data_IF_624200050707
#
_entry.id   IF_624200050707
#
_cell.length_a   1.000
_cell.length_b   1.000
_cell.length_c   1.000
_cell.angle_alpha   90.00
_cell.angle_beta   90.00
_cell.angle_gamma   90.00
#
_symmetry.space_group_name_H-M   'P 1'
#
loop_
_entity.id
_entity.type
_entity.pdbx_description
1 polymer ?
#
# COMPACT_ATOMS: atom_id res chain seq x y z
N UNK A 1 20.32 -7.00 -50.19
CA UNK A 1 21.34 -7.33 -49.22
C UNK A 1 22.05 -6.45 -48.24
N UNK A 2 21.05 -6.42 -47.48
CA UNK A 2 21.23 -5.15 -46.19
C UNK A 2 20.19 -5.53 -45.55
N UNK A 3 20.97 -6.56 -43.91
CA UNK A 3 19.64 -6.35 -42.80
C UNK A 3 19.65 -7.58 -42.15
N UNK A 4 21.18 -8.40 -42.14
CA UNK A 4 21.25 -9.50 -41.49
C UNK A 4 22.62 -9.01 -40.06
N UNK A 5 22.90 -7.56 -40.08
CA UNK A 5 24.05 -7.70 -39.14
C UNK A 5 23.89 -7.25 -37.79
N UNK A 6 22.43 -7.29 -37.47
CA UNK A 6 21.96 -6.69 -35.90
C UNK A 6 21.80 -8.02 -35.41
N UNK A 7 21.28 -9.27 -35.63
CA UNK A 7 20.84 -10.41 -35.44
C UNK A 7 22.29 -11.14 -35.33
N UNK A 8 23.77 -11.29 -36.09
CA UNK A 8 25.02 -11.68 -35.85
C UNK A 8 25.59 -11.15 -34.20
N UNK A 9 25.30 -9.94 -34.05
CA UNK A 9 25.63 -8.64 -33.23
C UNK A 9 25.14 -9.64 -31.70
N UNK A 10 24.12 -10.27 -31.42
CA UNK A 10 23.30 -10.69 -30.89
C UNK A 10 23.35 -12.07 -30.51
N UNK A 11 23.76 -13.05 -31.16
CA UNK A 11 23.95 -14.16 -31.23
C UNK A 11 25.28 -14.15 -30.88
N UNK A 12 26.68 -13.55 -31.22
CA UNK A 12 27.65 -13.08 -30.84
C UNK A 12 27.78 -12.72 -28.80
N UNK A 13 26.86 -12.24 -28.43
CA UNK A 13 26.86 -11.72 -27.57
C UNK A 13 26.35 -12.71 -26.28
N UNK A 14 25.42 -13.62 -26.66
CA UNK A 14 25.18 -14.80 -25.90
C UNK A 14 25.95 -16.03 -25.65
N UNK A 15 27.18 -16.14 -25.93
CA UNK A 15 28.19 -17.49 -26.22
C UNK A 15 28.97 -17.19 -25.49
N UNK A 16 29.85 -16.02 -24.61
CA UNK A 16 30.31 -15.41 -23.45
C UNK A 16 29.94 -16.10 -22.04
N UNK A 17 30.21 -17.09 -21.93
CA UNK A 17 30.08 -17.37 -20.78
C UNK A 17 31.67 -17.14 -20.33
N UNK A 18 32.06 -16.25 -19.30
CA UNK A 18 33.02 -15.80 -18.68
C UNK A 18 32.43 -16.69 -17.50
N UNK A 19 32.84 -17.71 -17.72
CA UNK A 19 33.48 -18.55 -16.12
C UNK A 19 34.56 -17.99 -15.55
N UNK A 20 34.35 -16.85 -14.65
CA UNK A 20 35.69 -16.24 -13.58
C UNK A 20 35.71 -18.20 -13.12
N UNK A 21 36.96 -18.81 -12.95
CA UNK A 21 37.34 -19.63 -12.77
C UNK A 21 38.09 -19.91 -11.99
N UNK A 22 38.08 -19.83 -10.17
CA UNK A 22 39.12 -19.93 -9.21
C UNK A 22 40.24 -20.13 -9.48
N UNK A 23 41.64 -20.16 -9.56
CA UNK A 23 42.06 -20.77 -10.02
C UNK A 23 43.18 -22.33 -9.10
N UNK A 24 43.57 -22.86 -10.12
CA UNK A 24 43.44 -23.93 -9.55
C UNK A 24 44.54 -24.80 -9.43
N UNK A 25 45.22 -24.07 -8.49
CA UNK A 25 46.49 -24.48 -7.94
C UNK A 25 46.95 -23.95 -7.06
N UNK A 26 48.17 -24.04 -6.56
CA UNK A 26 48.43 -23.49 -5.17
C UNK A 26 50.33 -23.38 -5.27
N UNK A 27 50.42 -21.63 -4.70
CA UNK A 27 51.59 -21.24 -4.62
C UNK A 27 53.01 -22.13 -4.01
N UNK A 28 53.60 -22.78 -4.78
CA UNK A 28 54.87 -23.43 -3.97
C UNK A 28 56.37 -22.08 -4.38
N UNK A 29 56.89 -21.67 -3.21
CA UNK A 29 58.47 -21.45 -3.36
C UNK A 29 59.56 -22.26 -2.77
N UNK A 30 60.57 -22.42 -3.23
CA UNK A 30 61.49 -22.94 -3.05
C UNK A 30 63.17 -22.69 -3.48
N UNK A 31 64.27 -22.91 -2.33
CA UNK A 31 65.38 -22.45 -2.82
C UNK A 31 66.34 -23.77 -3.22
N UNK A 32 66.94 -23.96 -4.31
CA UNK A 32 67.52 -25.03 -4.82
C UNK A 32 69.03 -24.70 -4.70
N UNK A 33 69.89 -26.19 -4.53
CA UNK A 33 71.21 -26.40 -3.82
C UNK A 33 71.58 -27.43 -4.85
N UNK A 34 72.83 -27.66 -5.14
CA UNK A 34 73.44 -28.90 -5.67
C UNK A 34 73.77 -29.36 -4.42
N UNK A 35 74.38 -31.03 -4.56
CA UNK A 35 74.52 -31.88 -3.95
C UNK A 35 75.90 -31.35 -2.80
N UNK A 36 76.50 -30.39 -2.81
CA UNK A 36 77.61 -29.32 -2.30
C UNK A 36 77.18 -28.88 -1.46
N UNK A 37 75.76 -28.45 -1.68
CA UNK A 37 75.02 -26.94 -0.35
C UNK A 37 74.90 -25.79 -1.45
N UNK A 38 75.70 -26.03 -2.24
CA UNK A 38 76.09 -24.54 -2.98
C UNK A 38 74.54 -24.25 -3.76
N UNK A 39 74.04 -23.13 -4.08
CA UNK A 39 72.89 -22.38 -4.59
C UNK A 39 73.30 -22.95 -5.93
N UNK A 40 72.14 -22.90 -6.79
CA UNK A 40 71.76 -22.95 -7.89
C UNK A 40 71.16 -21.68 -8.20
N UNK A 41 72.08 -21.01 -8.95
CA UNK A 41 71.34 -19.63 -8.78
C UNK A 41 71.44 -19.08 -10.59
N UNK A 42 70.84 -18.55 -11.09
CA UNK A 42 70.37 -17.47 -12.92
C UNK A 42 70.11 -19.18 -13.76
N UNK A 43 69.28 -19.97 -13.40
CA UNK A 43 69.89 -21.21 -13.50
C UNK A 43 68.39 -22.38 -13.67
N UNK A 44 68.02 -22.77 -15.02
CA UNK A 44 66.76 -23.22 -14.92
C UNK A 44 66.86 -25.05 -14.77
N UNK A 45 65.89 -25.23 -13.76
CA UNK A 45 65.79 -26.44 -13.07
C UNK A 45 64.17 -27.36 -13.58
N UNK A 46 64.22 -28.33 -13.27
CA UNK A 46 63.05 -29.42 -13.92
C UNK A 46 62.57 -29.64 -12.18
N UNK A 47 61.22 -29.50 -11.92
CA UNK A 47 60.50 -29.52 -10.69
C UNK A 47 59.55 -30.58 -11.08
N UNK A 48 58.82 -31.72 -10.34
CA UNK A 48 58.05 -32.94 -10.77
C UNK A 48 57.57 -33.05 -9.54
N UNK A 49 55.67 -32.65 -9.96
CA UNK A 49 55.34 -32.62 -8.30
C UNK A 49 54.03 -34.08 -8.79
N UNK A 50 53.97 -34.62 -7.58
CA UNK A 50 52.98 -36.01 -7.72
C UNK A 50 52.10 -35.79 -6.38
N UNK A 51 51.08 -35.58 -6.82
CA UNK A 51 49.64 -35.61 -5.65
C UNK A 51 49.34 -36.88 -5.48
N UNK A 52 49.52 -37.76 -4.22
CA UNK A 52 49.65 -38.67 -3.21
C UNK A 52 47.98 -39.27 -2.69
N UNK A 53 46.94 -39.69 -2.94
CA UNK A 53 45.71 -40.14 -2.07
C UNK A 53 46.21 -40.63 -0.99
N UNK A 54 45.65 -40.83 0.22
CA UNK A 54 45.30 -41.84 1.27
C UNK A 54 46.76 -42.20 1.89
N UNK A 55 47.63 -42.59 1.02
CA UNK A 55 49.26 -43.21 1.50
C UNK A 55 50.44 -42.19 0.74
N UNK A 56 51.28 -41.81 1.71
CA UNK A 56 52.57 -41.39 1.05
C UNK A 56 53.31 -42.34 0.22
N UNK A 57 53.11 -44.05 -0.16
CA UNK A 57 53.73 -44.84 -0.53
C UNK A 57 52.54 -45.16 -1.46
N UNK A 58 51.37 -44.47 -2.13
CA UNK A 58 50.50 -44.88 -3.02
C UNK A 58 50.66 -44.28 -4.18
N UNK A 59 50.47 -44.99 -5.33
CA UNK A 59 50.40 -44.63 -6.71
C UNK A 59 49.71 -42.92 -6.98
N UNK A 60 50.57 -41.92 -7.56
CA UNK A 60 50.20 -40.65 -7.70
C UNK A 60 49.17 -40.80 -8.29
N UNK A 61 47.53 -40.38 -8.15
CA UNK A 61 47.01 -39.55 -8.57
C UNK A 61 46.80 -38.50 -9.81
N UNK A 62 47.73 -37.56 -9.65
CA UNK A 62 47.97 -36.60 -10.40
C UNK A 62 50.12 -36.62 -10.44
N UNK A 63 50.37 -35.79 -11.73
CA UNK A 63 51.39 -35.68 -11.57
C UNK A 63 51.56 -34.32 -13.02
N UNK A 64 52.70 -33.74 -12.60
CA UNK A 64 53.10 -32.66 -13.19
C UNK A 64 54.49 -32.17 -12.94
N UNK A 65 55.09 -31.23 -14.22
CA UNK A 65 55.93 -31.26 -14.38
C UNK A 65 56.39 -29.49 -14.67
N UNK A 66 57.70 -29.21 -13.99
CA UNK A 66 57.84 -27.76 -14.12
C UNK A 66 58.84 -27.48 -15.43
N UNK A 67 59.17 -26.14 -15.86
CA UNK A 67 60.59 -26.06 -16.03
C UNK A 67 61.03 -24.64 -15.88
N UNK A 68 61.59 -24.42 -14.82
CA UNK A 68 61.80 -23.11 -14.11
C UNK A 68 63.01 -22.36 -14.07
N UNK A 69 63.61 -21.36 -14.25
CA UNK A 69 64.48 -20.29 -13.59
C UNK A 69 64.68 -20.22 -11.93
N UNK A 70 65.87 -20.55 -11.94
CA UNK A 70 66.48 -19.89 -9.85
C UNK A 70 66.61 -18.93 -10.39
N UNK A 71 66.44 -17.55 -9.32
CA UNK A 71 66.76 -16.39 -9.25
C UNK A 71 68.44 -15.94 -8.53
N UNK A 72 69.00 -14.74 -8.32
CA UNK A 72 69.65 -14.71 -8.21
C UNK A 72 70.18 -14.92 -6.58
N UNK A 73 68.91 -15.55 -5.52
CA UNK A 73 69.25 -16.23 -4.40
C UNK A 73 68.89 -17.61 -4.49
N UNK A 74 69.22 -18.54 -5.95
CA UNK A 74 68.80 -19.46 -5.84
C UNK A 74 67.20 -19.99 -5.85
N UNK A 75 66.09 -18.72 -6.01
CA UNK A 75 64.73 -19.55 -5.14
C UNK A 75 63.86 -18.90 -6.50
N UNK A 76 63.26 -20.54 -6.72
CA UNK A 76 62.04 -20.47 -7.67
C UNK A 76 60.44 -20.23 -6.99
N UNK A 77 59.67 -19.54 -7.92
CA UNK A 77 58.62 -19.57 -7.27
C UNK A 77 57.34 -20.10 -8.71
N UNK A 78 56.29 -20.74 -8.28
CA UNK A 78 55.43 -21.30 -9.54
C UNK A 78 54.17 -21.68 -8.67
N UNK A 79 53.32 -22.19 -9.61
CA UNK A 79 51.61 -22.64 -8.86
C UNK A 79 52.14 -24.20 -9.16
N UNK A 80 51.76 -24.75 -8.00
CA UNK A 80 51.49 -26.36 -8.28
C UNK A 80 49.40 -26.66 -9.13
N UNK A 81 49.48 -27.36 -9.89
CA UNK A 81 48.72 -26.99 -11.31
C UNK A 81 48.33 -26.84 -12.53
N UNK A 82 49.31 -25.63 -12.71
CA UNK A 82 49.47 -24.73 -13.42
C UNK A 82 50.90 -25.16 -14.36
N UNK A 83 51.52 -27.03 -14.37
CA UNK A 83 52.38 -27.22 -14.63
C UNK A 83 51.69 -28.10 -15.88
N UNK A 84 52.75 -28.47 -16.74
CA UNK A 84 52.84 -29.99 -17.76
C UNK A 84 52.45 -30.95 -17.07
N UNK A 85 50.84 -31.63 -17.32
CA UNK A 85 50.25 -32.41 -16.35
C UNK A 85 50.70 -34.02 -17.04
N UNK A 86 51.56 -34.47 -16.62
CA UNK A 86 51.82 -35.98 -17.22
C UNK A 86 50.77 -37.47 -16.75
N UNK A 87 49.91 -37.29 -15.85
CA UNK A 87 49.35 -37.89 -15.35
C UNK A 87 48.11 -37.70 -14.34
N UNK A 88 47.21 -37.66 -15.23
CA UNK A 88 45.25 -37.05 -14.49
C UNK A 88 45.21 -35.98 -14.59
N UNK A 89 44.22 -35.17 -14.60
CA UNK A 89 43.97 -33.66 -14.56
C UNK A 89 43.75 -33.41 -13.11
N UNK A 90 44.34 -31.87 -12.92
CA UNK A 90 44.39 -31.11 -11.44
C UNK A 90 42.91 -30.63 -11.15
N UNK A 91 42.01 -30.21 -12.38
CA UNK A 91 40.39 -30.07 -11.63
C UNK A 91 40.25 -31.26 -11.65
N UNK A 92 40.05 -32.37 -11.70
CA UNK A 92 39.24 -33.17 -11.36
C UNK A 92 39.61 -33.97 -10.07
N UNK A 93 41.01 -33.69 -9.22
CA UNK A 93 41.23 -34.24 -8.06
C UNK A 93 40.33 -33.66 -7.09
N UNK A 94 39.42 -34.62 -6.62
CA UNK A 94 38.23 -35.09 -5.98
C UNK A 94 39.21 -34.67 -4.49
N UNK A 95 39.09 -33.56 -3.59
CA UNK A 95 40.09 -33.23 -2.43
C UNK A 95 39.23 -33.69 -0.96
N UNK A 96 37.43 -33.90 -1.30
CA UNK A 96 36.97 -34.43 0.15
C UNK A 96 37.20 -35.88 0.27
N UNK A 97 38.07 -36.60 -0.39
CA UNK A 97 38.38 -38.11 -0.56
C UNK A 97 39.35 -38.64 0.47
N UNK A 98 39.39 -37.55 1.67
CA UNK A 98 40.54 -37.76 2.67
C UNK A 98 42.05 -37.31 2.53
N UNK A 99 42.95 -37.57 2.72
CA UNK A 99 44.41 -36.82 3.23
C UNK A 99 44.85 -37.23 1.72
N UNK A 100 45.67 -36.07 1.51
CA UNK A 100 46.32 -36.09 0.62
C UNK A 100 47.63 -35.64 0.38
N UNK A 101 49.11 -36.53 0.05
CA UNK A 101 50.34 -36.00 -0.10
C UNK A 101 50.98 -35.36 -1.57
N UNK A 102 52.06 -35.00 -1.53
CA UNK A 102 52.93 -33.80 -2.24
C UNK A 102 54.28 -34.50 -2.09
N UNK A 103 54.49 -35.10 -3.21
CA UNK A 103 55.85 -35.53 -3.71
C UNK A 103 56.52 -35.04 -4.54
N UNK A 104 57.72 -34.66 -3.91
CA UNK A 104 58.55 -32.76 -4.72
C UNK A 104 59.71 -33.83 -5.15
N UNK A 105 59.84 -33.81 -6.55
CA UNK A 105 61.01 -34.38 -7.30
C UNK A 105 61.72 -33.19 -7.75
N UNK A 106 63.39 -33.15 -8.10
CA UNK A 106 63.82 -32.31 -8.44
C UNK A 106 65.11 -32.55 -9.16
N UNK A 107 65.55 -32.05 -10.99
CA UNK A 107 66.40 -32.31 -11.29
C UNK A 107 67.26 -31.15 -11.98
N UNK A 108 68.38 -30.95 -11.62
CA UNK A 108 69.65 -29.54 -11.91
C UNK A 108 70.01 -29.66 -12.75
N UNK A 109 70.20 -30.76 -14.04
CA UNK A 109 71.21 -30.99 -14.89
C UNK A 109 70.31 -32.04 -16.07
N UNK A 110 69.06 -31.50 -15.88
CA UNK A 110 68.34 -31.82 -17.31
C UNK A 110 67.03 -32.48 -17.26
N UNK A 111 65.87 -32.86 -18.15
CA UNK A 111 64.70 -33.04 -18.00
C UNK A 111 64.47 -34.90 -17.38
N UNK A 112 65.83 -35.71 -17.43
CA UNK A 112 65.49 -37.08 -17.14
C UNK A 112 66.39 -37.16 -15.99
N UNK A 113 66.51 -36.99 -15.05
CA UNK A 113 67.39 -37.02 -14.15
C UNK A 113 66.88 -36.36 -12.42
N UNK A 114 65.63 -36.89 -12.11
CA UNK A 114 64.90 -36.60 -11.08
C UNK A 114 64.71 -36.75 -10.16
N UNK A 115 65.42 -36.24 -8.68
CA UNK A 115 65.74 -36.77 -7.32
C UNK A 115 64.51 -36.37 -6.09
N UNK A 116 64.26 -37.40 -5.39
CA UNK A 116 63.05 -37.29 -4.93
C UNK A 116 63.67 -36.41 -3.46
N UNK A 117 63.15 -35.65 -3.29
CA UNK A 117 63.41 -34.50 -2.50
C UNK A 117 62.63 -34.27 -0.84
N UNK A 118 61.23 -35.27 -1.14
CA UNK A 118 60.75 -35.67 0.05
C UNK A 118 58.98 -35.69 -0.42
N UNK A 119 58.33 -36.17 0.56
CA UNK A 119 56.47 -36.30 0.67
C UNK A 119 56.03 -35.56 1.40
N UNK A 120 55.27 -34.36 1.61
CA UNK A 120 54.86 -34.16 2.77
C UNK A 120 53.13 -34.24 2.82
N UNK A 121 52.01 -34.28 3.77
CA UNK A 121 51.10 -33.94 3.73
C UNK A 121 50.47 -32.87 3.46
N UNK A 122 49.34 -32.72 2.41
CA UNK A 122 48.87 -31.62 2.43
C UNK A 122 47.56 -31.39 3.49
N UNK A 123 47.80 -29.97 4.20
CA UNK A 123 46.73 -29.93 5.08
C UNK A 123 46.17 -28.76 4.98
N UNK A 124 44.82 -28.66 4.88
CA UNK A 124 43.52 -27.80 4.62
C UNK A 124 43.90 -26.36 5.49
N UNK A 125 43.96 -25.23 4.99
CA UNK A 125 44.45 -23.86 5.44
C UNK A 125 42.84 -23.77 6.49
N UNK A 126 43.08 -22.96 7.37
CA UNK A 126 41.31 -22.69 8.27
C UNK A 126 40.07 -22.35 7.34
N UNK A 127 40.63 -21.40 6.09
CA UNK A 127 39.23 -20.78 5.53
C UNK A 127 38.50 -22.02 4.55
N UNK A 128 39.52 -22.67 4.38
CA UNK A 128 39.09 -24.03 3.56
C UNK A 128 38.42 -25.15 4.21
N UNK A 129 38.88 -25.27 5.56
CA UNK A 129 37.54 -25.72 6.55
C UNK A 129 36.37 -24.98 6.63
N UNK A 130 36.19 -23.91 7.30
CA UNK A 130 35.26 -22.89 7.18
C UNK A 130 34.40 -23.32 5.93
N UNK A 131 34.65 -23.48 4.51
CA UNK A 131 33.86 -23.41 3.66
C UNK A 131 33.25 -25.15 3.09
N UNK A 132 33.87 -25.84 3.71
CA UNK A 132 33.64 -26.97 3.61
C UNK A 132 32.41 -27.40 4.28
N UNK A 133 31.93 -26.93 5.97
CA UNK A 133 31.57 -26.81 6.64
C UNK A 133 30.24 -26.38 6.15
N UNK A 134 30.34 -24.94 5.68
CA UNK A 134 28.91 -24.51 4.60
C UNK A 134 28.70 -24.77 3.43
N UNK A 135 29.30 -25.39 2.73
CA UNK A 135 28.70 -26.22 1.34
C UNK A 135 27.49 -26.93 1.16
N UNK A 136 27.25 -27.66 2.64
CA UNK A 136 26.22 -28.94 2.97
C UNK A 136 25.49 -28.93 3.30
N UNK A 137 24.81 -27.23 3.34
CA UNK A 137 23.80 -26.10 3.71
C UNK A 137 22.47 -26.04 2.19
N UNK A 138 21.94 -27.00 2.01
CA UNK A 138 20.94 -26.45 0.26
C UNK A 138 19.81 -25.78 1.21
N UNK A 139 19.16 -25.25 0.90
CA UNK A 139 17.89 -24.71 1.66
C UNK A 139 16.86 -25.01 0.75
N UNK A 140 16.43 -26.29 1.45
CA UNK A 140 15.09 -26.66 0.79
C UNK A 140 13.92 -25.51 1.86
N UNK A 141 13.07 -25.44 0.21
CA UNK A 141 11.87 -24.85 1.10
C UNK A 141 11.09 -25.95 0.50
N UNK A 142 10.69 -27.33 0.82
CA UNK A 142 9.90 -28.08 0.08
C UNK A 142 9.22 -28.02 -0.54
N UNK A 143 8.62 -28.33 -2.13
CA UNK A 143 7.67 -28.01 -2.93
C UNK A 143 6.46 -29.12 -2.08
N UNK A 144 5.16 -28.91 -1.93
CA UNK A 144 4.25 -29.81 -1.77
C UNK A 144 4.13 -31.21 -2.42
N UNK A 145 4.41 -31.80 -3.63
CA UNK A 145 4.66 -32.38 -4.10
C UNK A 145 5.37 -33.91 -3.44
N UNK A 146 6.57 -33.11 -3.30
CA UNK A 146 8.07 -33.11 -2.71
C UNK A 146 7.43 -34.10 -1.07
N UNK A 147 6.70 -33.22 -0.02
CA UNK A 147 6.16 -33.90 1.17
C UNK A 147 5.15 -34.45 0.94
N UNK A 148 4.26 -34.45 0.16
CA UNK A 148 3.47 -35.83 0.08
C UNK A 148 4.08 -37.21 -0.49
N UNK A 149 5.28 -37.22 -1.18
CA UNK A 149 6.12 -38.00 -1.11
C UNK A 149 6.56 -38.67 -0.64
N UNK A 150 6.91 -38.35 0.73
CA UNK A 150 7.94 -38.58 1.91
C UNK A 150 7.70 -39.13 3.17
N UNK A 151 6.32 -38.07 3.93
CA UNK A 151 6.35 -37.99 4.90
C UNK A 151 4.99 -38.40 5.54
N UNK A 152 4.12 -39.00 4.76
CA UNK A 152 2.47 -40.16 5.29
C UNK A 152 3.22 -41.63 4.82
N UNK A 153 3.79 -41.78 6.32
CA UNK A 153 4.14 -43.21 5.93
C UNK A 153 3.46 -44.11 7.64
N UNK A 154 3.30 -45.30 7.67
CA UNK A 154 3.06 -45.72 9.23
C UNK A 154 3.60 -47.11 9.13
N UNK A 155 4.84 -47.06 10.01
CA UNK A 155 5.89 -48.29 9.91
C UNK A 155 6.46 -48.14 8.49
N UNK A 156 7.14 -47.63 7.83
CA UNK A 156 7.51 -47.32 6.62
C UNK A 156 7.25 -48.26 5.34
N UNK A 157 5.70 -47.80 5.53
CA UNK A 157 4.63 -48.25 4.51
C UNK A 157 4.16 -46.84 4.23
N UNK A 158 4.19 -46.56 2.99
CA UNK A 158 3.95 -45.50 2.15
C UNK A 158 2.28 -46.07 2.33
N UNK A 159 1.49 -45.12 2.90
CA UNK A 159 0.09 -44.88 2.90
C UNK A 159 -0.75 -44.04 1.41
N UNK A 160 -0.62 -45.06 0.28
CA UNK A 160 -1.02 -44.51 -0.89
C UNK A 160 -3.01 -44.39 -0.90
N UNK A 161 -3.16 -43.83 -1.43
CA UNK A 161 -5.25 -43.36 -1.68
C UNK A 161 -5.72 -43.01 -0.61
N UNK A 162 -4.90 -41.92 0.25
CA UNK A 162 -5.61 -40.79 1.05
C UNK A 162 -6.90 -40.25 0.48
N UNK A 163 -7.86 -40.81 0.86
CA UNK A 163 -8.91 -40.06 0.47
C UNK A 163 -9.02 -38.00 0.56
N UNK A 164 -9.70 -37.65 -0.05
CA UNK A 164 -9.76 -36.13 0.50
C UNK A 164 -10.31 -35.98 1.89
N UNK A 165 -10.07 -35.29 2.78
CA UNK A 165 -10.38 -35.67 4.26
C UNK A 165 -12.13 -35.02 4.49
N UNK A 166 -12.89 -36.10 4.36
CA UNK A 166 -14.00 -35.40 4.65
C UNK A 166 -14.55 -35.40 6.02
N UNK A 167 -13.64 -35.44 7.02
CA UNK A 167 -14.25 -35.25 8.62
C UNK A 167 -13.40 -33.98 8.95
N UNK A 168 -13.73 -33.82 9.39
CA UNK A 168 -13.18 -32.42 10.01
C UNK A 168 -12.04 -32.28 10.94
N UNK A 169 -11.86 -33.72 11.97
CA UNK A 169 -10.75 -33.73 12.83
C UNK A 169 -9.58 -34.58 11.70
N UNK A 170 -9.56 -34.87 10.54
CA UNK A 170 -8.34 -35.23 9.21
C UNK A 170 -7.90 -33.78 9.01
N UNK A 171 -8.28 -33.01 8.83
CA UNK A 171 -7.77 -31.79 8.41
C UNK A 171 -6.76 -31.54 9.53
N UNK A 172 -5.72 -31.34 9.75
CA UNK A 172 -4.59 -30.47 10.90
C UNK A 172 -4.61 -28.94 9.88
N UNK A 173 -5.69 -28.18 9.80
CA UNK A 173 -5.84 -26.44 9.67
C UNK A 173 -6.97 -26.65 10.27
N UNK A 174 -6.45 -26.11 11.74
CA UNK A 174 -7.08 -25.02 12.87
C UNK A 174 -7.71 -23.41 11.62
N UNK A 175 -9.35 -23.95 11.32
CA UNK A 175 -9.99 -23.40 10.65
C UNK A 175 -9.58 -21.55 10.39
N UNK A 176 -8.62 -20.99 9.76
CA UNK A 176 -8.46 -19.62 9.80
C UNK A 176 -8.76 -19.09 7.99
N UNK A 177 -8.76 -20.26 7.38
CA UNK A 177 -8.71 -19.76 5.84
C UNK A 177 -10.28 -19.97 5.43
N UNK A 178 -10.55 -18.77 5.39
CA UNK A 178 -12.04 -18.03 5.01
C UNK A 178 -12.00 -18.96 3.63
N UNK A 179 -13.27 -19.43 3.77
CA UNK A 179 -13.41 -19.88 2.00
C UNK A 179 -12.93 -18.82 0.85
N UNK A 180 -12.66 -19.08 -0.38
CA UNK A 180 -12.36 -18.37 -1.06
C UNK A 180 -13.39 -17.14 -1.65
N UNK A 181 -14.40 -17.64 -1.40
CA UNK A 181 -15.95 -16.88 -1.65
C UNK A 181 -16.14 -16.24 -0.42
N UNK A 182 -15.81 -16.73 0.64
CA UNK A 182 -15.90 -15.43 2.36
C UNK A 182 -14.95 -14.38 2.22
N UNK A 183 -13.89 -14.85 1.70
CA UNK A 183 -12.56 -13.89 1.52
C UNK A 183 -12.55 -13.04 0.15
N UNK A 184 -13.49 -13.53 -1.05
CA UNK A 184 -13.76 -12.48 -1.80
C UNK A 184 -15.18 -11.72 -1.52
N UNK A 185 -15.88 -12.43 -0.73
CA UNK A 185 -17.08 -11.47 -0.20
C UNK A 185 -16.35 -10.25 0.91
N UNK A 186 -15.38 -10.54 1.78
CA UNK A 186 -15.27 -9.96 3.00
C UNK A 186 -14.20 -8.73 2.19
N UNK A 187 -13.64 -9.13 1.22
CA UNK A 187 -12.39 -8.09 0.48
C UNK A 187 -13.64 -6.88 -0.40
N UNK A 188 -14.85 -7.70 -0.70
CA UNK A 188 -15.91 -7.16 -1.61
C UNK A 188 -16.58 -5.87 -0.85
N UNK A 189 -16.76 -6.62 0.41
CA UNK A 189 -17.40 -5.29 1.49
C UNK A 189 -15.87 -4.48 2.38
N UNK A 190 -15.18 -4.71 2.36
CA UNK A 190 -13.80 -4.27 2.69
C UNK A 190 -13.82 -2.59 1.60
N UNK A 191 -13.73 -3.06 0.19
CA UNK A 191 -13.97 -2.28 -0.94
C UNK A 191 -14.69 -1.65 -1.09
N UNK A 192 -15.76 -2.18 -0.71
CA UNK A 192 -17.01 -1.14 -0.18
C UNK A 192 -17.07 -0.28 0.46
N UNK A 193 -16.23 -0.30 1.66
CA UNK A 193 -15.81 0.43 3.12
C UNK A 193 -14.83 1.40 2.46
N UNK A 194 -14.12 1.62 2.18
CA UNK A 194 -12.86 1.86 1.35
C UNK A 194 -13.57 3.04 0.37
N UNK A 195 -14.33 2.51 -0.62
CA UNK A 195 -15.36 3.45 -1.42
C UNK A 195 -15.65 4.43 -0.86
N UNK A 196 -16.86 4.01 0.10
CA UNK A 196 -17.04 4.83 1.29
C UNK A 196 -16.24 5.29 2.01
N UNK A 197 -14.94 5.38 2.35
CA UNK A 197 -14.29 6.09 3.13
C UNK A 197 -13.10 6.70 2.43
N UNK A 198 -13.00 6.50 0.98
CA UNK A 198 -13.21 7.88 -0.07
C UNK A 198 -13.99 8.77 0.31
N UNK A 199 -13.84 10.17 1.54
CA UNK A 199 -14.80 11.12 1.53
C UNK A 199 -14.95 11.78 -0.26
N UNK A 200 -15.31 11.51 -1.09
CA UNK A 200 -15.38 12.29 -2.32
C UNK A 200 -16.28 13.36 -2.23
N UNK A 201 -15.43 14.10 -2.72
CA UNK A 201 -15.89 15.86 -2.46
C UNK A 201 -16.51 16.17 -4.06
N UNK A 202 -17.83 17.37 -3.61
CA UNK A 202 -18.15 18.23 -5.15
C UNK A 202 -17.57 19.44 -4.87
N UNK A 203 -16.80 19.70 -5.80
CA UNK A 203 -16.46 21.74 -6.29
C UNK A 203 -17.21 22.18 -7.02
N UNK A 204 -17.85 23.22 -6.30
CA UNK A 204 -18.75 24.55 -7.28
C UNK A 204 -17.60 24.77 -8.36
N UNK A 205 -18.13 26.25 -8.77
CA UNK A 205 -17.49 26.85 -9.78
C UNK A 205 -16.55 28.08 -8.93
N UNK A 206 -16.99 28.07 -8.00
CA UNK A 206 -16.42 29.52 -6.76
C UNK A 206 -14.93 28.11 -5.93
N UNK A 207 -15.01 27.49 -6.39
CA UNK A 207 -13.96 26.59 -6.12
C UNK A 207 -14.56 26.23 -4.35
N UNK A 208 -15.46 26.29 -3.72
CA UNK A 208 -15.77 25.41 -2.44
C UNK A 208 -16.20 23.98 -2.99
N UNK A 209 -15.29 23.70 -1.79
CA UNK A 209 -15.52 21.83 -1.86
C UNK A 209 -16.42 21.26 -0.87
N UNK A 210 -17.49 20.30 -1.03
CA UNK A 210 -17.89 19.80 -0.35
C UNK A 210 -18.28 18.67 0.02
N UNK A 211 -17.69 17.64 0.93
CA UNK A 211 -17.74 16.51 1.06
C UNK A 211 -19.26 15.65 1.20
N UNK A 212 -19.23 14.51 0.91
CA UNK A 212 -20.62 13.94 1.17
C UNK A 212 -20.25 12.47 1.66
N UNK A 213 -21.78 12.13 2.00
CA UNK A 213 -21.91 10.90 2.53
C UNK A 213 -23.01 10.25 1.73
N UNK A 214 -22.86 9.20 1.68
CA UNK A 214 -24.60 8.19 1.12
C UNK A 214 -25.35 7.65 1.85
N UNK A 215 -26.56 8.04 1.94
CA UNK A 215 -27.82 7.81 2.58
C UNK A 215 -28.89 6.52 2.02
N UNK A 216 -28.93 5.56 2.15
CA UNK A 216 -29.05 4.49 1.01
C UNK A 216 -29.07 5.19 -0.49
N UNK A 217 -30.17 5.55 -0.68
CA UNK A 217 -30.32 5.44 -2.72
C UNK A 217 -29.69 6.97 -2.78
N UNK A 218 -29.88 7.81 -1.52
CA UNK A 218 -29.46 9.00 -2.09
C UNK A 218 -28.12 9.31 -1.61
N UNK A 219 -27.29 10.47 -2.13
CA UNK A 219 -25.76 11.22 -1.75
C UNK A 219 -26.18 12.55 -1.30
N UNK A 220 -25.49 12.84 0.03
CA UNK A 220 -25.86 14.35 0.54
C UNK A 220 -24.51 14.63 1.02
N UNK A 221 -24.29 16.16 0.87
CA UNK A 221 -23.11 16.84 1.14
C UNK A 221 -23.53 17.22 2.48
N UNK A 222 -22.43 17.15 3.27
CA UNK A 222 -21.97 17.05 4.93
C UNK A 222 -21.72 18.26 5.55
N UNK A 223 -21.09 19.60 4.10
CA UNK A 223 -20.51 20.31 4.05
C UNK A 223 -21.98 21.89 3.63
N UNK A 224 -22.44 22.78 4.32
CA UNK A 224 -22.82 24.00 4.13
C UNK A 224 -22.66 24.69 3.08
N UNK A 225 -23.21 24.92 1.89
CA UNK A 225 -23.29 25.56 0.93
C UNK A 225 -22.38 27.04 0.64
N UNK A 226 -21.87 27.27 0.46
CA UNK A 226 -21.01 28.52 0.03
C UNK A 226 -20.84 29.35 -1.26
N UNK A 227 -21.84 28.86 -2.05
CA UNK A 227 -21.94 29.48 -3.40
C UNK A 227 -22.05 31.03 -3.14
N UNK A 228 -20.89 32.29 -3.83
CA UNK A 228 -21.64 33.14 -4.55
C UNK A 228 -21.94 33.34 -5.74
N UNK A 229 -22.01 32.56 -6.57
CA UNK A 229 -22.34 32.76 -7.80
C UNK A 229 -23.22 31.00 -7.81
N UNK A 230 -24.12 31.72 -9.11
CA UNK A 230 -24.39 30.40 -9.62
C UNK A 230 -23.79 29.56 -10.73
N UNK A 231 -24.08 28.45 -11.30
CA UNK A 231 -23.49 27.42 -11.87
C UNK A 231 -23.08 27.91 -13.09
N UNK A 232 -24.15 28.66 -13.53
CA UNK A 232 -23.31 30.04 -14.80
C UNK A 232 -22.71 30.50 -14.69
N UNK A 233 -21.96 30.70 -13.72
CA UNK A 233 -21.21 32.39 -13.02
C UNK A 233 -22.17 33.30 -12.94
N UNK A 234 -23.50 33.67 -12.94
CA UNK A 234 -24.12 34.72 -12.70
C UNK A 234 -23.71 35.32 -10.94
N UNK A 235 -23.69 36.54 -11.03
CA UNK A 235 -23.28 36.76 -8.94
C UNK A 235 -24.08 36.16 -8.57
N UNK A 236 -24.46 36.35 -7.14
CA UNK A 236 -25.45 35.99 -6.00
C UNK A 236 -25.25 37.56 -5.49
N UNK A 237 -25.98 38.42 -5.33
CA UNK A 237 -25.96 39.47 -4.24
C UNK A 237 -25.53 39.27 -2.52
N UNK A 238 -24.59 39.72 -2.59
CA UNK A 238 -24.33 39.56 -0.51
C UNK A 238 -25.03 40.87 -0.40
N UNK A 239 -25.89 40.67 0.59
CA UNK A 239 -27.03 42.18 1.17
C UNK A 239 -26.67 41.96 2.51
N UNK A 240 -25.98 43.23 3.08
CA UNK A 240 -25.84 43.18 4.46
C UNK A 240 -27.08 44.05 5.71
N UNK A 241 -27.66 44.72 4.35
CA UNK A 241 -28.50 45.92 5.19
C UNK A 241 -29.87 44.94 5.81
N UNK A 242 -30.52 45.15 6.54
CA UNK A 242 -31.68 44.69 7.15
C UNK A 242 -32.71 44.74 6.15
N UNK A 243 -33.41 45.92 5.75
CA UNK A 243 -34.25 46.86 5.30
C UNK A 243 -34.29 46.41 4.01
N UNK A 244 -32.71 46.22 2.99
CA UNK A 244 -32.74 45.49 2.12
C UNK A 244 -33.28 44.29 1.76
N UNK A 245 -32.84 43.47 2.64
CA UNK A 245 -32.74 42.24 2.73
C UNK A 245 -34.64 41.85 2.82
N UNK A 246 -35.39 42.13 3.51
CA UNK A 246 -36.66 42.07 4.18
C UNK A 246 -37.44 42.44 2.87
N UNK A 247 -36.90 43.14 1.96
CA UNK A 247 -37.70 43.57 0.92
C UNK A 247 -37.25 42.96 -0.43
N UNK A 248 -36.37 41.94 0.04
CA UNK A 248 -36.23 41.18 -1.20
C UNK A 248 -36.95 39.71 -1.87
N UNK A 249 -37.16 39.97 -3.00
CA UNK A 249 -38.13 39.26 -4.33
C UNK A 249 -37.05 38.21 -5.09
N UNK A 250 -35.94 38.76 -5.05
CA UNK A 250 -34.48 37.75 -5.82
C UNK A 250 -33.56 37.19 -4.64
N UNK A 251 -32.82 36.71 -5.68
CA UNK A 251 -31.81 36.05 -4.66
C UNK A 251 -30.67 36.58 -4.16
N UNK A 252 -30.69 36.54 -3.04
CA UNK A 252 -28.94 37.02 -1.98
C UNK A 252 -28.79 36.22 -0.60
N UNK A 253 -27.55 36.33 -0.76
CA UNK A 253 -26.98 35.48 1.00
C UNK A 253 -25.92 36.86 1.62
N UNK A 254 -26.29 36.36 2.87
CA UNK A 254 -25.17 37.28 3.81
C UNK A 254 -24.36 36.20 4.56
N UNK A 255 -23.46 36.28 5.50
CA UNK A 255 -22.83 35.82 6.70
C UNK A 255 -23.65 35.97 7.50
N UNK A 256 -23.63 35.06 8.54
CA UNK A 256 -24.59 35.61 9.99
C UNK A 256 -23.36 36.55 10.74
N UNK A 257 -24.49 37.49 11.01
CA UNK A 257 -24.03 38.84 11.23
C UNK A 257 -22.90 39.66 10.98
N UNK A 258 -23.44 39.49 9.43
CA UNK A 258 -22.16 39.79 8.46
C UNK A 258 -20.76 39.85 8.80
N UNK A 259 -20.57 38.87 9.64
CA UNK A 259 -18.87 38.53 9.85
C UNK A 259 -18.54 37.57 8.69
N UNK A 260 -17.23 38.14 7.91
CA UNK A 260 -16.90 36.81 6.81
C UNK A 260 -16.28 35.67 7.56
N UNK A 261 -16.11 35.60 8.48
CA UNK A 261 -15.49 33.93 9.47
C UNK A 261 -16.59 32.96 9.93
N UNK A 262 -18.15 33.82 9.50
CA UNK A 262 -19.36 32.91 9.51
C UNK A 262 -19.55 31.92 8.47
N UNK A 263 -21.00 31.22 8.56
CA UNK A 263 -21.40 30.80 7.35
C UNK A 263 -21.81 31.49 6.65
N UNK A 264 -22.62 31.10 5.01
CA UNK A 264 -23.47 32.29 4.48
C UNK A 264 -24.70 31.38 4.69
N UNK A 265 -26.23 32.55 4.85
CA UNK A 265 -27.23 31.86 4.55
C UNK A 265 -28.03 32.54 3.38
N UNK A 266 -28.89 31.81 3.12
CA UNK A 266 -29.31 32.24 1.62
C UNK A 266 -31.04 32.22 1.66
N UNK A 267 -31.38 33.32 1.05
CA UNK A 267 -32.88 33.54 1.11
C UNK A 267 -33.18 32.31 0.03
N UNK A 268 -34.55 32.17 0.04
CA UNK A 268 -35.27 30.84 -0.85
C UNK A 268 -35.10 31.55 -2.80
N UNK A 269 -34.93 32.71 -2.75
CA UNK A 269 -35.12 33.37 -3.83
C UNK A 269 -33.75 32.34 -4.63
N UNK A 270 -32.58 32.43 -3.70
CA UNK A 270 -31.33 32.56 -4.33
C UNK A 270 -31.27 30.74 -4.60
N UNK A 271 -31.85 29.92 -3.52
CA UNK A 271 -31.98 28.75 -4.03
C UNK A 271 -32.71 28.49 -4.79
N UNK A 272 -33.53 29.09 -5.64
CA UNK A 272 -34.53 28.49 -6.45
C UNK A 272 -34.24 29.39 -7.63
N UNK A 273 -32.58 30.12 -8.13
CA UNK A 273 -32.02 31.32 -8.73
C UNK A 273 -33.08 32.08 -9.25
N UNK A 274 -33.50 32.56 -8.87
CA UNK A 274 -34.57 33.64 -8.82
C UNK A 274 -33.71 35.02 -8.95
N UNK A 275 -33.38 35.48 -10.10
CA UNK A 275 -32.21 36.86 -10.29
C UNK A 275 -32.27 37.58 -10.46
N UNK A 276 -33.91 37.68 -10.98
CA UNK A 276 -34.56 39.17 -11.25
C UNK A 276 -35.84 39.14 -10.92
N UNK A 277 -36.25 40.18 -12.03
CA UNK A 277 -37.81 40.40 -11.20
C UNK A 277 -38.43 40.06 -12.34
N UNK A 278 -37.80 39.45 -13.64
CA UNK A 278 -38.59 39.44 -14.96
C UNK A 278 -39.36 37.97 -14.80
N UNK A 279 -40.54 37.59 -14.32
CA UNK A 279 -40.88 35.71 -14.64
C UNK A 279 -40.93 35.23 -15.89
N UNK A 280 -40.03 35.81 -17.32
CA UNK A 280 -39.93 35.36 -18.30
C UNK A 280 -38.90 35.12 -19.07
N UNK A 281 -37.65 35.63 -17.70
CA UNK A 281 -36.30 35.36 -17.19
C UNK A 281 -36.13 33.63 -16.45
N UNK A 282 -35.14 32.41 -17.15
CA UNK A 282 -35.23 31.25 -16.90
C UNK A 282 -34.63 31.73 -15.25
N UNK A 283 -35.18 30.40 -14.17
CA UNK A 283 -33.98 30.29 -13.12
C UNK A 283 -33.26 29.67 -13.41
N UNK A 284 -31.90 30.37 -12.82
CA UNK A 284 -30.15 29.77 -12.62
C UNK A 284 -30.30 28.53 -11.84
N UNK A 285 -29.07 27.87 -12.03
CA UNK A 285 -28.96 26.42 -11.33
C UNK A 285 -28.42 27.10 -10.10
N UNK A 286 -28.55 26.41 -8.81
CA UNK A 286 -27.96 27.09 -7.66
C UNK A 286 -26.73 26.07 -7.10
N UNK A 287 -27.32 24.80 -7.46
CA UNK A 287 -26.25 23.39 -6.88
C UNK A 287 -24.99 23.21 -8.11
N UNK A 288 -24.46 22.62 -7.66
CA UNK A 288 -23.28 21.98 -8.25
C UNK A 288 -23.81 20.95 -9.74
N UNK A 289 -22.65 20.84 -10.55
CA UNK A 289 -22.84 20.04 -11.81
C UNK A 289 -23.30 18.98 -10.70
N UNK A 290 -24.61 18.32 -11.76
CA UNK A 290 -24.91 16.60 -11.00
C UNK A 290 -25.43 16.19 -9.90
N UNK A 291 -25.71 18.11 -9.11
CA UNK A 291 -26.29 18.09 -7.75
C UNK A 291 -27.46 18.96 -7.78
N UNK A 292 -28.49 19.05 -7.06
CA UNK A 292 -29.73 19.85 -6.51
C UNK A 292 -29.77 20.19 -5.08
N UNK A 293 -30.50 20.97 -5.28
CA UNK A 293 -31.20 21.51 -3.92
C UNK A 293 -32.17 20.65 -3.39
N UNK A 294 -32.09 20.18 -1.70
CA UNK A 294 -32.98 19.13 -1.34
C UNK A 294 -34.31 19.94 -1.91
N UNK A 295 -35.04 18.87 -2.12
CA UNK A 295 -36.53 18.88 -1.77
C UNK A 295 -37.36 18.34 -0.24
N UNK A 296 -38.18 18.23 0.12
CA UNK A 296 -38.82 17.90 1.26
C UNK A 296 -38.93 16.74 1.15
N UNK A 297 -39.41 15.77 0.07
CA UNK A 297 -39.57 14.72 -0.18
C UNK A 297 -37.96 13.87 -0.10
N UNK A 298 -37.68 14.33 -0.55
CA UNK A 298 -35.77 13.61 -0.10
C UNK A 298 -35.36 14.00 1.29
N UNK A 299 -35.29 15.02 2.04
CA UNK A 299 -35.52 15.52 3.62
C UNK A 299 -36.26 13.95 3.97
N UNK A 300 -37.78 13.35 4.10
CA UNK A 300 -38.27 12.19 4.16
C UNK A 300 -37.80 11.11 3.75
N UNK A 301 -37.25 10.91 2.91
CA UNK A 301 -36.67 9.87 2.58
C UNK A 301 -34.93 9.74 3.56
N UNK A 302 -34.17 10.82 3.60
CA UNK A 302 -33.19 10.47 4.45
C UNK A 302 -33.60 10.64 5.73
N UNK A 303 -34.68 11.09 6.65
CA UNK A 303 -35.44 10.74 7.81
C UNK A 303 -35.73 9.31 8.11
N UNK A 304 -36.43 9.02 7.03
CA UNK A 304 -37.22 7.54 7.35
C UNK A 304 -35.54 6.53 7.29
N UNK A 305 -34.65 6.86 6.07
CA UNK A 305 -33.42 6.16 6.37
C UNK A 305 -32.55 5.81 7.61
N UNK A 306 -32.49 7.19 8.21
CA UNK A 306 -31.83 7.12 9.34
C UNK A 306 -32.52 6.22 10.98
N UNK A 307 -33.78 6.59 10.85
CA UNK A 307 -34.82 6.21 11.26
C UNK A 307 -34.86 4.76 11.39
N UNK A 308 -34.94 4.11 10.31
CA UNK A 308 -34.86 2.86 9.60
C UNK A 308 -33.53 1.65 9.85
N UNK A 309 -32.44 2.59 10.11
CA UNK A 309 -30.92 2.37 10.64
C UNK A 309 -30.77 2.68 11.99
N UNK A 310 -31.72 2.95 12.78
CA UNK A 310 -31.01 2.75 14.28
C UNK A 310 -30.42 3.66 14.67
N UNK A 311 -30.77 4.96 13.93
CA UNK A 311 -30.18 6.46 14.15
C UNK A 311 -30.85 7.50 15.41
N UNK A 312 -32.21 6.64 15.53
CA UNK A 312 -32.30 7.21 16.80
C UNK A 312 -31.72 7.61 18.42
N UNK A 313 -31.64 8.25 18.62
CA UNK A 313 -30.62 8.46 20.15
C UNK A 313 -30.92 7.47 21.01
N UNK A 314 -32.68 6.97 20.95
CA UNK A 314 -32.53 5.78 21.85
C UNK A 314 -32.22 4.48 21.38
N UNK A 315 -31.83 4.65 19.92
CA UNK A 315 -31.78 3.16 19.12
C UNK A 315 -33.05 2.19 18.74
N UNK A 316 -33.98 2.61 19.00
CA UNK A 316 -35.34 2.45 18.52
C UNK A 316 -35.54 2.95 16.61
N UNK A 317 -36.36 1.81 16.26
CA UNK A 317 -36.62 2.07 14.80
C UNK A 317 -37.78 2.30 14.28
N UNK A 318 -38.38 3.63 15.17
CA UNK A 318 -39.62 4.15 15.15
C UNK A 318 -39.92 5.48 15.65
N UNK A 319 -40.23 6.13 15.00
CA UNK A 319 -41.02 7.74 15.30
C UNK A 319 -38.99 8.22 15.20
N UNK A 320 -39.67 9.62 14.87
CA UNK A 320 -38.52 11.21 14.75
C UNK A 320 -37.80 11.41 16.00
N UNK A 321 -36.60 10.75 16.28
CA UNK A 321 -35.64 10.93 17.52
C UNK A 321 -34.55 10.95 17.13
N UNK A 322 -34.05 11.37 15.71
CA UNK A 322 -33.14 11.31 14.78
C UNK A 322 -31.96 12.86 15.19
N UNK A 323 -32.44 14.06 16.16
CA UNK A 323 -31.93 15.08 16.28
C UNK A 323 -30.20 14.93 16.79
N UNK A 324 -29.82 13.94 17.46
CA UNK A 324 -28.62 13.86 17.87
C UNK A 324 -27.89 13.50 16.60
N UNK A 325 -28.25 12.16 15.88
CA UNK A 325 -27.46 11.58 15.16
C UNK A 325 -27.00 12.45 13.59
N UNK A 326 -28.11 13.60 13.21
CA UNK A 326 -27.26 14.28 12.36
C UNK A 326 -26.72 15.59 12.90
N UNK A 327 -26.91 16.41 14.25
CA UNK A 327 -26.62 17.21 14.93
C UNK A 327 -24.82 16.93 14.62
N UNK A 328 -24.53 18.65 14.88
CA UNK A 328 -22.64 18.36 15.31
C UNK A 328 -22.36 18.21 16.53
N UNK A 329 -21.04 17.74 16.73
CA UNK A 329 -20.64 16.72 18.13
C UNK A 329 -20.14 18.79 18.80
N UNK A 330 -20.13 19.86 18.08
CA UNK A 330 -19.96 21.08 19.16
C UNK A 330 -21.16 22.33 18.64
N UNK A 331 -20.72 23.71 18.96
CA UNK A 331 -21.60 24.59 18.74
C UNK A 331 -22.77 24.61 19.34
N UNK A 332 -23.74 23.68 19.71
CA UNK A 332 -24.86 23.70 20.55
C UNK A 332 -24.90 24.32 22.03
N UNK A 333 -25.81 25.51 22.45
CA UNK A 333 -26.23 25.23 23.59
C UNK A 333 -26.00 24.35 25.07
N UNK A 334 -25.56 24.20 25.73
CA UNK A 334 -26.00 23.02 26.39
C UNK A 334 -26.82 22.91 26.91
N UNK A 335 -27.57 21.40 26.97
CA UNK A 335 -29.16 20.77 27.82
C UNK A 335 -28.83 20.11 28.37
N UNK A 336 -29.92 19.95 29.77
CA UNK A 336 -29.49 18.81 30.63
C UNK A 336 -30.93 17.97 29.30
N UNK A 337 -31.89 18.07 28.73
CA UNK A 337 -32.69 17.44 28.15
C UNK A 337 -32.19 15.92 27.45
N UNK A 338 -32.40 15.13 28.19
CA UNK A 338 -31.93 13.87 27.23
C UNK A 338 -32.52 13.72 25.56
N UNK A 339 -31.45 13.24 24.97
CA UNK A 339 -32.05 13.34 23.07
C UNK A 339 -32.11 14.45 22.66
N UNK A 340 -31.91 15.65 22.96
CA UNK A 340 -31.79 16.65 22.18
C UNK A 340 -30.36 17.18 22.34
N UNK A 341 -30.17 18.01 20.82
CA UNK A 341 -28.82 18.30 20.54
C UNK A 341 -27.63 18.68 20.47
N UNK A 342 -28.36 19.68 22.51
CA UNK A 342 -27.16 20.00 23.18
C UNK A 342 -26.85 19.38 24.34
N UNK A 343 -27.31 18.02 24.17
CA UNK A 343 -27.29 16.84 25.95
C UNK A 343 -26.10 16.44 25.15
N UNK A 344 -24.80 16.43 25.99
CA UNK A 344 -23.95 15.44 25.72
C UNK A 344 -23.45 15.25 24.45
N UNK A 345 -23.10 16.51 23.63
CA UNK A 345 -22.55 16.81 22.40
C UNK A 345 -21.53 15.68 21.88
N UNK A 346 -20.98 15.29 22.87
CA UNK A 346 -20.06 14.27 22.28
C UNK A 346 -20.34 13.02 21.77
N UNK A 347 -21.63 12.63 21.85
CA UNK A 347 -22.34 11.31 21.60
C UNK A 347 -23.40 12.10 20.24
N UNK A 348 -23.29 13.30 19.47
CA UNK A 348 -23.91 13.60 18.74
C UNK A 348 -23.30 13.19 16.96
N UNK A 349 -24.07 13.37 15.95
CA UNK A 349 -22.98 13.13 14.62
C UNK A 349 -23.00 11.71 14.31
N UNK A 350 -23.57 10.70 14.62
CA UNK A 350 -23.54 9.26 14.30
C UNK A 350 -23.84 8.84 12.87
N UNK A 351 -24.53 9.87 12.25
CA UNK A 351 -24.85 9.44 10.61
C UNK A 351 -23.76 10.08 10.26
N UNK A 352 -22.99 11.12 10.45
CA UNK A 352 -21.89 11.40 10.04
C UNK A 352 -22.26 12.66 9.59
N UNK A 353 -23.73 13.16 8.91
CA UNK A 353 -24.40 14.27 7.98
C UNK A 353 -24.05 16.00 8.65
N UNK A 354 -23.60 15.94 10.26
CA UNK A 354 -22.71 17.31 10.80
C UNK A 354 -22.88 18.49 10.59
N UNK A 355 -24.87 18.15 11.38
CA UNK A 355 -25.45 19.98 11.68
C UNK A 355 -24.96 20.79 12.28
N UNK A 356 -24.03 22.00 12.05
CA UNK A 356 -23.94 22.95 12.54
C UNK A 356 -25.09 23.99 13.19
N UNK A 357 -25.28 24.56 14.47
CA UNK A 357 -26.28 25.09 15.11
C UNK A 357 -26.02 26.81 14.67
N UNK A 358 -26.07 27.19 13.46
CA UNK A 358 -25.26 28.58 12.77
C UNK A 358 -26.36 29.65 13.12
N UNK A 359 -27.78 28.89 13.48
CA UNK A 359 -28.73 29.96 13.33
C UNK A 359 -29.68 30.63 11.88
N UNK A 360 -30.01 31.73 12.27
CA UNK A 360 -30.89 31.89 10.72
C UNK A 360 -30.74 33.40 10.58
N UNK A 361 -30.79 33.97 9.74
CA UNK A 361 -31.68 35.10 9.34
C UNK A 361 -32.82 35.24 8.77
N UNK A 362 -33.78 35.91 9.66
CA UNK A 362 -35.13 36.19 9.69
C UNK A 362 -35.67 36.98 8.29
N UNK A 363 -36.63 37.06 7.70
CA UNK A 363 -37.71 37.90 6.98
C UNK A 363 -37.16 39.32 7.30
N UNK A 364 -37.71 39.79 8.62
CA UNK A 364 -37.49 41.31 8.62
C UNK A 364 -35.68 41.52 8.66
N UNK A 365 -34.66 40.65 8.47
CA UNK A 365 -33.61 40.80 8.10
C UNK A 365 -32.56 40.87 9.13
N UNK A 366 -32.92 40.13 10.38
CA UNK A 366 -32.51 40.05 11.42
C UNK A 366 -31.89 38.18 12.25
N UNK A 367 -30.69 38.65 12.67
CA UNK A 367 -29.87 37.71 12.71
C UNK A 367 -30.07 36.86 13.84
N UNK A 368 -30.43 35.83 14.14
CA UNK A 368 -30.64 34.65 15.50
C UNK A 368 -30.48 33.57 15.76
N UNK A 369 -30.34 32.92 17.03
CA UNK A 369 -30.43 31.61 17.27
C UNK A 369 -29.63 31.07 16.81
N UNK A 370 -27.71 31.43 16.60
CA UNK A 370 -27.02 30.56 16.69
C UNK A 370 -26.94 30.02 17.90
N UNK A 371 -26.22 28.74 17.76
CA UNK A 371 -25.77 28.19 18.91
C UNK A 371 -27.17 26.95 19.08
N UNK A 372 -28.38 27.52 18.94
CA UNK A 372 -29.51 26.76 19.13
C UNK A 372 -30.14 26.16 18.10
N UNK A 373 -30.43 26.43 17.21
CA UNK A 373 -30.73 26.24 15.77
C UNK A 373 -30.06 26.11 14.47
N UNK A 374 -30.21 24.83 13.74
CA UNK A 374 -29.58 23.98 12.43
C UNK A 374 -30.76 24.29 11.58
N UNK A 375 -30.95 25.05 10.25
CA UNK A 375 -32.26 25.16 9.87
C UNK A 375 -31.51 25.25 7.80
N UNK A 376 -32.16 24.07 7.28
CA UNK A 376 -31.71 24.02 6.10
C UNK A 376 -32.84 24.13 5.04
N UNK A 377 -32.62 24.77 3.56
CA UNK A 377 -34.06 25.20 2.75
C UNK A 377 -34.31 24.19 2.42
N UNK A 378 -35.27 23.74 1.75
CA UNK A 378 -35.52 22.60 0.89
C UNK A 378 -36.37 23.60 -0.58
N UNK A 379 -35.99 22.99 -1.45
CA UNK A 379 -36.45 23.21 -3.09
C UNK A 379 -38.01 23.05 -3.28
N UNK A 380 -38.59 22.76 -1.90
CA UNK A 380 -40.28 22.73 -2.23
C UNK A 380 -41.53 24.05 -1.34
N UNK A 381 -41.27 24.22 -2.52
CA UNK A 381 -42.46 25.81 -2.19
C UNK A 381 -43.84 25.16 -1.59
N UNK A 382 -44.37 25.81 -0.31
CA UNK A 382 -45.69 25.51 -0.16
C UNK A 382 -47.03 26.36 -0.73
N UNK A 383 -46.28 27.79 -1.24
CA UNK A 383 -46.98 29.01 -1.62
C UNK A 383 -46.13 29.95 -1.92
N UNK A 384 -46.75 30.96 -2.83
CA UNK A 384 -45.69 31.89 -3.49
C UNK A 384 -45.43 33.03 -2.23
N UNK A 385 -45.03 32.55 -0.91
CA UNK A 385 -44.38 33.21 -0.26
C UNK A 385 -43.93 32.52 0.84
N UNK A 386 -43.94 31.43 0.94
CA UNK A 386 -43.88 30.37 2.40
C UNK A 386 -42.93 28.96 1.17
N UNK A 387 -41.69 28.68 2.13
CA UNK A 387 -40.94 27.23 1.26
C UNK A 387 -40.98 26.28 2.29
N UNK A 388 -40.81 24.90 2.59
CA UNK A 388 -40.58 24.19 3.32
C UNK A 388 -38.99 24.49 3.49
N UNK A 389 -38.76 24.28 5.10
CA UNK A 389 -37.41 23.87 5.53
C UNK A 389 -37.48 22.93 6.21
N UNK A 390 -36.29 22.21 7.17
CA UNK A 390 -35.75 21.52 8.06
C UNK A 390 -35.00 22.05 8.82
N UNK A 391 -35.54 21.66 10.47
CA UNK A 391 -34.43 22.29 11.33
C UNK A 391 -34.68 21.14 12.73
N UNK A 392 -33.55 21.62 13.46
CA UNK A 392 -32.97 20.95 14.53
C UNK A 392 -33.32 22.17 15.50
N UNK A 393 -34.55 22.37 16.41
CA UNK A 393 -34.56 23.61 17.70
C UNK A 393 -33.93 22.58 18.80
N UNK A 394 -33.00 23.42 19.63
CA UNK A 394 -31.64 23.03 20.89
C UNK A 394 -32.67 21.82 21.47
N UNK A 395 -34.33 22.03 21.60
CA UNK A 395 -34.82 21.51 22.69
C UNK A 395 -35.33 20.41 22.41
N UNK A 396 -35.78 19.77 20.93
CA UNK A 396 -35.99 18.94 20.14
C UNK A 396 -35.64 17.60 19.70
N UNK A 397 -35.80 16.89 19.88
CA UNK A 397 -34.95 14.98 19.90
C UNK A 397 -35.49 14.53 18.34
N UNK A 398 -36.35 15.76 17.37
CA UNK A 398 -36.73 15.25 16.56
C UNK A 398 -36.30 15.94 15.12
N UNK A 399 -35.76 16.27 13.92
CA UNK A 399 -35.58 17.10 12.96
C UNK A 399 -37.46 17.19 12.58
N UNK A 400 -37.03 18.35 12.77
CA UNK A 400 -39.18 19.32 12.72
C UNK A 400 -39.22 19.88 10.97
N UNK A 401 -40.38 20.08 10.39
CA UNK A 401 -40.26 20.83 9.31
C UNK A 401 -41.34 22.05 9.87
N UNK A 402 -41.18 23.18 8.61
CA UNK A 402 -41.70 23.98 9.19
C UNK A 402 -41.89 25.13 7.76
N UNK A 403 -42.77 26.24 7.19
CA UNK A 403 -43.10 26.67 5.90
C UNK A 403 -42.78 28.18 6.50
N UNK A 404 -41.20 28.52 6.72
CA UNK A 404 -41.00 29.73 6.73
C UNK A 404 -41.06 30.58 5.86
N UNK A 405 -41.21 32.15 5.87
CA UNK A 405 -41.13 33.39 4.52
C UNK A 405 -39.81 32.80 3.30
N UNK A 406 -39.91 33.44 2.38
CA UNK A 406 -39.22 33.02 1.58
C UNK A 406 -37.64 33.91 1.48
N UNK A 407 -38.12 35.19 1.92
CA UNK A 407 -36.79 36.04 2.31
C UNK A 407 -36.51 35.51 3.51
N UNK A 408 -36.65 34.65 4.18
CA UNK A 408 -35.63 34.16 5.73
C UNK A 408 -34.42 33.69 4.67
N UNK A 409 -33.15 33.76 5.74
CA UNK A 409 -31.90 33.15 5.34
C UNK A 409 -31.76 31.83 6.04
N UNK A 410 -31.23 30.29 5.25
CA UNK A 410 -30.52 29.41 6.10
C UNK A 410 -29.52 28.89 5.03
N UNK A 411 -29.24 27.94 5.83
CA UNK A 411 -27.92 26.69 5.43
C UNK A 411 -28.70 26.21 4.20
N UNK A 412 -27.91 25.81 3.50
CA UNK A 412 -28.43 24.50 2.20
C UNK A 412 -27.66 23.39 2.22
N UNK A 413 -28.09 22.07 1.94
CA UNK A 413 -27.72 20.68 1.40
C UNK A 413 -27.37 20.69 0.30
N UNK A 414 -26.89 20.19 -0.29
CA UNK A 414 -27.11 19.37 -1.90
C UNK A 414 -27.21 18.09 -1.57
N UNK A 415 -27.90 17.38 -2.36
CA UNK A 415 -28.19 16.12 -2.67
C UNK A 415 -28.29 15.88 -4.63
N UNK A 416 -27.98 14.59 -5.00
CA UNK A 416 -28.34 13.53 -5.88
C UNK A 416 -28.75 12.11 -5.79
N UNK A 417 -29.56 11.89 -6.20
CA UNK A 417 -29.72 10.06 -6.87
C UNK A 417 -28.77 9.40 -7.53
#
# INVERSE_FOLDING_TARGET
MKNFYPILCLVIASVTHLQAQAPQGFNYQATVRNTTGELIINSNVYFKFNVIQGSQTAVPVFTETHYVPTDDLGQVTLIIGEGTANTGVFSEIDWSLGSYYLGIELSINGDNGYVAMGTTQLLSVPYALYAANSGNATPTIPDLEAVLAENNSANNQQIKDLQDPTDPQDAVTKNYTYSKAEVDALIANLQSQIDNTETASVTDIDGNTYDYITYGDQVWTVDNAAMETYRDGTPIPQVTDATEWANLITGAWAYYNNDPSKPRFYNWYAVMGIHDTDPDTPNKEFAPEGWHVSSDAEWTTLEEYLIANGYNYDGTTTGNKIAKSIASNTGWVSSSTTGVSGNDQSLNNSSGFNAFPEGNRNDSGSFLNEGSNAIFWSSTETNTSYAWNRDLYLNNSYLSRDPPNEQNGFSVRFVRD
#
